data_IF_648254804106
#
_entry.id   IF_648254804106
#
_cell.length_a   1.000
_cell.length_b   1.000
_cell.length_c   1.000
_cell.angle_alpha   90.00
_cell.angle_beta   90.00
_cell.angle_gamma   90.00
#
_symmetry.space_group_name_H-M   'P 1'
#
loop_
_entity.id
_entity.type
_entity.pdbx_description
1 polymer ?
#
# COMPACT_ATOMS: atom_id res chain seq x y z
N UNK A 1 3.85 -22.36 -26.67
CA UNK A 1 3.61 -23.53 -25.88
C UNK A 1 4.47 -22.52 -24.32
N UNK A 2 6.02 -22.78 -24.47
CA UNK A 2 6.78 -22.59 -23.48
C UNK A 2 6.01 -20.70 -23.30
N UNK A 3 5.92 -19.77 -23.68
CA UNK A 3 6.02 -18.91 -23.56
C UNK A 3 3.99 -18.24 -22.71
N UNK A 4 3.48 -19.42 -23.28
CA UNK A 4 1.62 -19.68 -22.36
C UNK A 4 1.85 -19.83 -21.46
N UNK A 5 2.47 -20.60 -20.92
CA UNK A 5 2.26 -21.35 -19.55
C UNK A 5 3.13 -20.46 -18.69
N UNK A 6 4.65 -20.31 -19.04
CA UNK A 6 5.38 -19.62 -18.44
C UNK A 6 5.27 -18.15 -17.13
N UNK A 7 4.42 -17.57 -18.39
CA UNK A 7 4.03 -16.00 -17.87
C UNK A 7 2.97 -16.59 -16.69
N UNK A 8 1.59 -17.10 -16.50
CA UNK A 8 0.86 -17.12 -15.82
C UNK A 8 1.85 -17.62 -14.51
N UNK A 9 2.74 -18.68 -14.19
CA UNK A 9 2.98 -19.77 -13.38
C UNK A 9 4.20 -19.02 -12.70
N UNK A 10 5.05 -18.02 -13.29
CA UNK A 10 5.86 -17.04 -12.43
C UNK A 10 4.96 -15.84 -12.13
N UNK A 11 4.14 -15.43 -12.79
CA UNK A 11 3.69 -14.74 -11.44
C UNK A 11 2.69 -15.01 -10.59
N UNK A 12 2.06 -16.49 -10.34
CA UNK A 12 1.79 -17.21 -9.40
C UNK A 12 2.73 -17.41 -8.54
N UNK A 13 4.01 -17.65 -9.00
CA UNK A 13 5.26 -18.11 -7.98
C UNK A 13 5.66 -16.76 -7.46
N UNK A 14 5.84 -15.95 -8.14
CA UNK A 14 6.02 -14.67 -7.77
C UNK A 14 5.02 -14.09 -6.58
N UNK A 15 3.76 -14.26 -6.80
CA UNK A 15 3.16 -13.58 -5.71
C UNK A 15 2.74 -14.76 -4.49
N UNK A 16 3.34 -15.92 -4.77
CA UNK A 16 3.58 -16.96 -3.10
C UNK A 16 4.67 -16.18 -2.55
N UNK A 17 5.73 -15.89 -3.65
CA UNK A 17 6.85 -15.53 -2.48
C UNK A 17 6.74 -14.05 -1.98
N UNK A 18 5.99 -13.03 -2.68
CA UNK A 18 5.81 -11.88 -2.16
C UNK A 18 4.32 -12.10 -0.68
N UNK A 19 3.86 -13.01 -0.94
CA UNK A 19 3.17 -13.17 0.28
C UNK A 19 3.76 -13.86 1.43
N UNK A 20 4.78 -14.72 1.15
CA UNK A 20 5.46 -15.25 2.07
C UNK A 20 6.30 -14.43 2.80
N UNK A 21 7.04 -13.74 1.74
CA UNK A 21 8.01 -12.24 2.24
C UNK A 21 7.02 -11.74 3.04
N UNK A 22 6.01 -10.91 2.83
CA UNK A 22 5.07 -10.14 3.59
C UNK A 22 4.69 -10.18 4.80
N UNK A 23 4.23 -11.84 5.34
CA UNK A 23 3.52 -12.66 5.88
C UNK A 23 4.74 -12.70 7.09
N UNK A 24 5.96 -12.96 6.84
CA UNK A 24 7.47 -13.28 7.52
C UNK A 24 7.92 -11.47 7.93
N UNK A 25 7.94 -10.74 7.50
CA UNK A 25 8.37 -9.90 7.60
C UNK A 25 7.43 -9.09 8.20
N UNK A 26 6.10 -9.21 8.44
CA UNK A 26 5.29 -8.54 9.34
C UNK A 26 5.07 -8.83 10.59
N UNK A 27 5.26 -10.46 10.80
CA UNK A 27 5.55 -11.21 11.88
C UNK A 27 7.03 -10.51 12.32
N UNK A 28 8.02 -10.69 11.59
CA UNK A 28 8.76 -10.26 12.71
C UNK A 28 8.54 -9.12 12.91
N UNK A 29 8.30 -7.68 12.20
CA UNK A 29 8.12 -6.63 13.09
C UNK A 29 7.45 -6.62 14.04
N UNK A 30 6.46 -7.52 14.39
CA UNK A 30 5.62 -7.49 15.18
C UNK A 30 5.94 -8.47 16.40
N UNK A 31 7.10 -8.97 16.47
CA UNK A 31 7.54 -9.96 17.50
C UNK A 31 8.74 -9.09 18.31
N UNK A 32 9.41 -8.24 18.34
CA UNK A 32 9.87 -6.67 18.73
C UNK A 32 9.91 -5.12 18.31
N UNK A 33 9.78 -4.53 19.29
CA UNK A 33 10.64 -3.12 19.04
C UNK A 33 11.57 -3.05 18.06
N UNK A 34 12.54 -3.94 18.96
CA UNK A 34 14.12 -3.74 18.43
C UNK A 34 13.86 -4.16 17.30
N UNK A 35 13.29 -5.22 16.50
CA UNK A 35 13.30 -5.63 15.14
C UNK A 35 12.28 -4.63 14.41
N UNK A 36 11.31 -4.47 14.61
CA UNK A 36 10.55 -3.32 13.79
C UNK A 36 11.63 -2.16 14.14
N UNK A 37 11.83 -1.51 14.98
CA UNK A 37 13.52 -0.55 14.77
C UNK A 37 14.45 -0.85 12.97
N UNK A 38 15.15 -2.34 13.71
CA UNK A 38 15.86 -2.56 12.91
C UNK A 38 15.72 -2.50 11.37
N UNK A 39 14.24 -2.87 11.12
CA UNK A 39 13.93 -3.50 9.20
C UNK A 39 13.09 -2.23 8.86
N UNK A 40 12.60 -1.73 9.58
CA UNK A 40 11.97 -0.49 9.20
C UNK A 40 12.34 1.12 9.12
N UNK A 41 13.71 1.28 9.74
CA UNK A 41 14.57 2.52 9.93
C UNK A 41 15.80 1.82 9.70
N UNK A 42 16.63 1.80 10.03
CA UNK A 42 17.73 0.99 9.76
C UNK A 42 18.32 0.64 8.43
N UNK A 43 17.85 -0.39 7.88
CA UNK A 43 17.58 -1.61 7.41
C UNK A 43 17.02 -0.20 5.79
N UNK A 44 16.53 0.51 5.71
CA UNK A 44 16.30 1.06 4.61
C UNK A 44 17.32 2.33 4.04
N UNK A 45 17.99 2.67 5.81
CA UNK A 45 18.96 3.74 5.57
C UNK A 45 20.42 2.98 5.00
N UNK A 46 20.74 1.99 5.82
CA UNK A 46 21.96 1.14 5.38
C UNK A 46 22.02 1.15 3.51
N UNK A 47 20.79 0.32 3.10
CA UNK A 47 20.90 0.35 2.31
C UNK A 47 20.36 1.41 0.73
N UNK A 48 20.11 2.29 1.36
CA UNK A 48 20.34 3.73 0.94
C UNK A 48 20.93 3.89 -0.60
N UNK A 49 22.32 3.49 0.01
CA UNK A 49 23.52 3.70 -1.33
C UNK A 49 23.09 3.05 -2.66
N UNK A 50 22.06 1.61 -2.70
CA UNK A 50 21.82 0.72 -3.41
C UNK A 50 20.21 1.55 -4.40
N UNK A 51 19.90 2.28 -3.81
CA UNK A 51 18.60 2.93 -4.59
C UNK A 51 19.11 3.52 -5.94
N UNK A 52 18.15 3.27 -6.79
CA UNK A 52 18.77 3.44 -8.38
C UNK A 52 17.69 4.42 -8.71
N UNK A 53 18.47 5.41 -9.50
CA UNK A 53 17.39 6.17 -10.24
C UNK A 53 16.90 5.87 -11.30
N UNK A 54 15.31 5.09 -10.55
CA UNK A 54 13.79 4.85 -11.68
C UNK A 54 13.25 5.94 -11.82
N UNK A 55 12.78 5.46 -12.80
CA UNK A 55 10.98 6.30 -13.30
C UNK A 55 10.21 6.68 -11.95
N UNK A 56 9.47 7.95 -11.87
CA UNK A 56 9.11 8.47 -10.51
C UNK A 56 9.77 8.37 -9.46
N UNK A 57 11.13 8.49 -9.44
CA UNK A 57 12.16 8.47 -7.86
C UNK A 57 11.73 8.94 -7.18
N UNK A 58 10.96 10.46 -7.56
CA UNK A 58 11.00 11.54 -6.83
C UNK A 58 9.61 11.15 -6.28
N UNK A 59 9.13 11.06 -6.87
CA UNK A 59 7.01 10.17 -5.98
C UNK A 59 7.48 9.23 -5.01
N UNK A 60 8.20 7.91 -5.46
CA UNK A 60 8.55 6.95 -4.82
C UNK A 60 9.24 7.34 -3.52
N UNK A 61 10.88 8.34 -3.52
CA UNK A 61 10.77 8.41 -2.37
C UNK A 61 10.39 9.85 -1.20
N UNK A 62 9.31 10.48 -2.05
CA UNK A 62 8.50 11.07 -1.13
C UNK A 62 7.39 10.32 -0.55
N UNK A 63 6.94 9.10 -0.74
CA UNK A 63 5.90 8.19 -0.66
C UNK A 63 6.93 7.57 0.43
N UNK A 64 8.12 7.05 0.21
CA UNK A 64 9.10 6.51 1.61
C UNK A 64 8.92 7.07 2.36
N UNK A 65 9.88 8.35 2.79
CA UNK A 65 9.77 9.17 3.54
C UNK A 65 8.43 9.15 4.57
N UNK A 66 7.07 9.72 3.96
CA UNK A 66 6.05 9.82 4.87
C UNK A 66 5.60 8.10 5.24
N UNK A 67 6.01 7.18 4.63
CA UNK A 67 6.26 5.71 5.29
C UNK A 67 7.10 5.31 6.17
N UNK A 68 7.87 5.96 6.10
CA UNK A 68 9.27 5.88 7.31
C UNK A 68 9.20 6.69 8.34
N UNK A 69 8.30 8.09 8.23
CA UNK A 69 7.05 8.77 9.14
C UNK A 69 6.61 8.35 10.07
N UNK A 70 5.63 7.44 9.14
CA UNK A 70 4.69 6.59 10.26
C UNK A 70 5.26 5.30 10.79
N UNK A 71 5.83 4.68 10.33
CA UNK A 71 6.68 3.57 10.79
C UNK A 71 7.83 4.34 12.29
N UNK A 72 8.24 5.29 12.06
CA UNK A 72 9.04 5.91 13.28
C UNK A 72 8.12 6.73 14.41
N UNK A 73 6.60 6.82 13.84
CA UNK A 73 5.62 7.49 15.06
C UNK A 73 4.92 5.61 15.45
N UNK A 74 4.90 4.72 14.57
CA UNK A 74 4.86 3.89 15.53
C UNK A 74 5.86 2.90 16.63
N UNK A 75 7.16 3.08 16.16
CA UNK A 75 8.35 2.60 17.18
C UNK A 75 7.66 3.68 18.12
N UNK A 76 7.35 5.33 18.32
CA UNK A 76 7.68 6.22 19.23
C UNK A 76 6.45 5.38 20.10
N UNK A 77 5.57 5.19 19.59
CA UNK A 77 4.17 4.49 20.48
C UNK A 77 4.76 3.48 21.08
N UNK A 78 5.12 2.31 20.59
CA UNK A 78 5.37 1.16 21.43
C UNK A 78 6.78 0.85 21.88
N UNK A 79 7.58 1.95 22.20
CA UNK A 79 8.65 2.53 23.14
C UNK A 79 8.28 3.03 24.02
N UNK A 80 6.94 3.44 24.20
CA UNK A 80 6.23 4.60 25.19
C UNK A 80 7.25 5.66 25.42
N UNK A 81 8.18 6.20 24.32
CA UNK A 81 8.90 7.70 24.93
C UNK A 81 7.69 8.79 24.51
N UNK A 82 7.42 8.65 23.64
CA UNK A 82 6.17 9.83 23.75
C UNK A 82 4.61 9.11 24.15
N UNK A 83 3.70 9.81 24.96
CA UNK A 83 2.17 9.71 25.21
C UNK A 83 1.48 9.21 23.80
N UNK A 84 0.58 8.15 23.63
CA UNK A 84 0.02 7.80 22.80
C UNK A 84 -0.85 8.95 22.63
N UNK A 85 -1.65 9.74 22.93
CA UNK A 85 -2.19 11.17 22.71
C UNK A 85 -1.42 11.79 21.71
N UNK A 86 -0.19 12.34 21.92
CA UNK A 86 0.50 13.00 21.01
C UNK A 86 0.90 12.04 19.39
N UNK A 87 0.60 10.58 19.49
CA UNK A 87 1.15 9.91 18.60
C UNK A 87 -0.49 9.66 17.43
N UNK A 88 -1.42 9.84 18.37
CA UNK A 88 -2.86 9.65 17.37
C UNK A 88 -2.21 11.25 16.83
N UNK A 89 -2.05 12.14 17.40
CA UNK A 89 -2.45 13.41 16.73
C UNK A 89 -1.24 13.37 15.45
N UNK A 90 -0.39 12.60 15.91
CA UNK A 90 0.60 13.08 14.74
C UNK A 90 0.29 11.55 13.30
N UNK A 91 -0.41 11.02 14.10
CA UNK A 91 -0.89 9.71 12.84
C UNK A 91 -2.30 10.33 12.29
N UNK A 92 -3.01 10.71 12.42
CA UNK A 92 -4.26 11.49 11.82
C UNK A 92 -3.39 12.76 11.08
N UNK A 93 -2.52 13.71 11.74
CA UNK A 93 -1.69 14.33 10.83
C UNK A 93 -0.95 13.98 9.52
N UNK A 94 -0.36 12.44 9.78
CA UNK A 94 -0.11 11.34 8.47
C UNK A 94 -1.37 10.89 7.51
N UNK A 95 -2.74 10.72 8.08
CA UNK A 95 -3.54 10.01 7.23
C UNK A 95 -3.86 11.67 6.16
N UNK A 96 -4.27 12.75 6.78
CA UNK A 96 -4.42 13.84 6.09
C UNK A 96 -3.36 14.30 4.93
N UNK A 97 -1.91 14.08 5.68
CA UNK A 97 -0.64 14.49 4.47
C UNK A 97 -0.80 13.75 3.37
N UNK A 98 -0.72 12.15 3.43
CA UNK A 98 -1.18 11.39 2.87
C UNK A 98 -1.99 11.18 1.44
N UNK A 99 -3.66 11.73 2.40
CA UNK A 99 -4.68 11.90 1.43
C UNK A 99 -4.43 13.15 0.40
N UNK A 100 -4.04 14.17 1.01
CA UNK A 100 -3.86 15.25 0.39
C UNK A 100 -2.67 15.53 -0.47
N UNK A 101 -2.03 14.36 -0.12
CA UNK A 101 -0.74 14.50 -1.15
C UNK A 101 -0.94 12.92 -2.42
N UNK A 102 -1.85 12.33 -2.62
CA UNK A 102 -2.89 11.58 -3.61
C UNK A 102 -3.51 13.12 -4.07
N UNK A 103 -4.72 13.30 -3.77
CA UNK A 103 -5.62 14.40 -4.48
C UNK A 103 -5.14 15.46 -5.28
N UNK A 104 -3.65 16.38 -4.45
CA UNK A 104 -3.08 16.69 -5.10
C UNK A 104 -2.38 16.58 -6.24
N UNK A 105 -1.89 15.20 -6.35
CA UNK A 105 -1.49 14.90 -7.80
C UNK A 105 -2.36 14.03 -8.92
N UNK A 106 -3.44 13.97 -8.09
CA UNK A 106 -4.76 13.00 -9.00
C UNK A 106 -5.18 14.40 -9.69
N UNK A 107 -5.24 15.39 -9.24
CA UNK A 107 -5.85 16.70 -9.60
C UNK A 107 -4.79 17.30 -10.69
N UNK A 108 -3.90 17.37 -10.37
CA UNK A 108 -2.96 17.80 -11.23
C UNK A 108 -3.15 17.23 -12.66
N UNK A 109 -2.93 15.82 -12.61
CA UNK A 109 -3.05 14.86 -13.72
C UNK A 109 -4.19 15.03 -14.33
N UNK A 110 -5.08 15.41 -13.41
CA UNK A 110 -6.30 15.65 -14.20
C UNK A 110 -7.33 14.14 -14.45
N UNK A 111 -6.69 13.08 -13.48
CA UNK A 111 -7.53 12.08 -13.25
C UNK A 111 -8.69 12.26 -12.29
N UNK A 112 -9.66 13.06 -12.48
CA UNK A 112 -11.23 12.99 -11.88
C UNK A 112 -11.97 11.98 -10.88
N UNK A 113 -11.62 10.84 -11.73
CA UNK A 113 -12.37 9.43 -11.23
C UNK A 113 -11.25 8.99 -9.74
N UNK A 114 -10.00 9.22 -10.16
CA UNK A 114 -9.27 8.49 -9.21
C UNK A 114 -9.26 9.57 -8.07
N UNK A 115 -9.10 10.64 -8.50
CA UNK A 115 -9.40 11.84 -7.34
C UNK A 115 -10.73 11.42 -6.30
N UNK A 116 -11.52 11.25 -7.37
CA UNK A 116 -13.26 10.80 -6.46
C UNK A 116 -12.95 9.61 -5.53
N UNK A 117 -12.18 8.35 -5.72
CA UNK A 117 -11.80 7.53 -5.37
C UNK A 117 -10.62 7.84 -3.95
N UNK A 118 -9.81 8.84 -3.60
CA UNK A 118 -9.03 9.35 -2.56
C UNK A 118 -10.08 10.18 -1.48
N UNK A 119 -10.91 10.68 -2.65
CA UNK A 119 -11.93 11.42 -1.59
C UNK A 119 -12.78 10.30 -0.49
N UNK A 120 -13.37 9.23 -1.23
CA UNK A 120 -13.97 8.46 -0.66
C UNK A 120 -13.16 7.50 0.12
N UNK A 121 -11.87 7.42 0.10
CA UNK A 121 -10.90 7.11 1.09
C UNK A 121 -10.62 7.54 2.20
N UNK A 122 -10.30 8.95 2.20
CA UNK A 122 -10.17 10.12 3.22
C UNK A 122 -11.29 10.19 3.55
N UNK A 123 -12.96 10.08 3.49
CA UNK A 123 -13.91 10.04 4.00
C UNK A 123 -14.23 9.37 5.00
N UNK A 124 -13.90 7.98 4.94
CA UNK A 124 -13.88 6.11 5.18
C UNK A 124 -12.88 6.75 6.25
N UNK A 125 -11.89 6.83 6.20
CA UNK A 125 -10.72 7.05 7.01
C UNK A 125 -10.99 7.99 8.22
N UNK A 126 -11.48 9.25 7.89
CA UNK A 126 -11.84 10.31 9.04
C UNK A 126 -12.97 9.83 9.37
N UNK A 127 -14.07 9.08 9.00
CA UNK A 127 -15.23 8.25 9.55
C UNK A 127 -14.85 7.37 10.99
N UNK A 128 -13.69 6.51 10.26
CA UNK A 128 -13.28 5.08 11.19
C UNK A 128 -12.19 6.18 12.26
N UNK A 129 -11.80 7.28 12.21
CA UNK A 129 -10.89 7.60 13.00
C UNK A 129 -11.78 8.41 14.43
N UNK A 130 -12.89 9.39 13.59
CA UNK A 130 -13.79 9.64 14.72
C UNK A 130 -14.89 8.87 15.54
N UNK A 131 -15.10 7.86 14.99
CA UNK A 131 -14.96 6.85 15.75
C UNK A 131 -14.52 5.21 16.44
N UNK A 132 -13.79 5.84 16.60
CA UNK A 132 -12.49 5.40 17.30
C UNK A 132 -11.81 5.87 18.53
N UNK A 133 -10.81 5.20 18.91
CA UNK A 133 -10.30 5.34 20.42
C UNK A 133 -9.00 5.56 20.65
N UNK A 134 -8.09 5.88 21.54
CA UNK A 134 -7.12 5.99 21.19
C UNK A 134 -5.63 4.66 20.64
N UNK A 135 -4.82 4.92 20.46
CA UNK A 135 -4.08 3.59 20.06
C UNK A 135 -3.87 2.62 21.14
N UNK A 136 -4.05 1.37 20.82
CA UNK A 136 -3.55 0.58 22.14
C UNK A 136 -2.39 -0.29 21.88
N UNK A 137 -1.50 -0.37 22.60
CA UNK A 137 -0.46 -1.27 22.60
C UNK A 137 -0.81 -2.44 23.36
N UNK A 138 -0.31 -3.70 22.65
CA UNK A 138 -0.98 -4.86 22.70
C UNK A 138 0.34 -5.81 23.45
N UNK A 139 1.05 -6.06 22.80
CA UNK A 139 2.18 -6.95 23.08
C UNK A 139 3.73 -6.15 22.91
N UNK A 140 5.09 -6.83 22.52
CA UNK A 140 5.97 -5.77 22.40
C UNK A 140 5.63 -5.71 20.34
N UNK A 141 5.81 -4.73 20.07
CA UNK A 141 6.01 -4.44 18.92
C UNK A 141 4.08 -4.35 18.21
N UNK A 142 3.54 -4.93 18.95
CA UNK A 142 2.09 -5.14 18.61
C UNK A 142 1.50 -3.55 18.72
N UNK A 143 0.98 -3.29 17.59
CA UNK A 143 -0.28 -1.88 18.31
C UNK A 143 -1.67 -2.04 16.98
N UNK A 144 -2.71 -1.45 17.76
CA UNK A 144 -3.90 -1.47 17.22
C UNK A 144 -4.08 0.38 17.00
N UNK A 145 -4.04 0.97 15.81
CA UNK A 145 -3.90 2.31 15.80
C UNK A 145 -5.56 2.49 15.94
N UNK A 146 -5.76 3.86 16.69
CA UNK A 146 -6.95 4.18 17.16
C UNK A 146 -7.82 3.01 17.88
N UNK A 147 -6.94 1.87 18.17
CA UNK A 147 -8.34 1.36 19.21
C UNK A 147 -8.76 0.37 18.76
N UNK A 148 -8.96 0.00 17.11
CA UNK A 148 -10.20 -0.34 16.78
C UNK A 148 -10.03 -0.77 14.92
N UNK A 149 -10.08 -2.41 14.76
CA UNK A 149 -9.93 -2.51 13.43
C UNK A 149 -10.41 -1.78 12.23
N UNK A 150 -9.63 -1.96 11.24
CA UNK A 150 -10.56 -1.14 10.30
C UNK A 150 -11.88 -1.79 9.74
N UNK A 151 -12.82 -1.12 9.57
CA UNK A 151 -14.25 -1.99 9.19
C UNK A 151 -13.81 -2.09 7.56
N UNK A 152 -14.61 -3.24 7.12
CA UNK A 152 -14.58 -4.44 5.91
C UNK A 152 -14.55 -3.78 4.90
N UNK A 153 -15.62 -2.38 5.35
CA UNK A 153 -16.48 -1.24 3.67
C UNK A 153 -14.87 -0.82 3.35
N UNK A 154 -13.81 -0.13 4.72
CA UNK A 154 -13.02 0.71 4.26
C UNK A 154 -12.06 -0.04 3.74
N UNK A 155 -11.59 -1.21 3.77
CA UNK A 155 -10.93 -1.91 3.08
C UNK A 155 -11.16 -2.25 1.87
N UNK A 156 -12.50 -2.43 1.47
CA UNK A 156 -13.07 -2.83 -0.03
C UNK A 156 -12.97 -1.21 -0.42
N UNK A 157 -12.99 -0.03 0.45
CA UNK A 157 -12.68 0.97 -0.44
C UNK A 157 -11.54 1.69 -0.84
N UNK A 158 -10.35 0.99 -0.03
CA UNK A 158 -9.12 0.90 -0.08
C UNK A 158 -8.22 0.45 -1.38
N UNK A 159 -9.08 -0.84 -1.36
CA UNK A 159 -9.02 -1.96 -2.10
C UNK A 159 -9.29 -1.72 -3.59
N UNK A 160 -10.48 -0.81 -3.95
CA UNK A 160 -11.01 -0.24 -4.96
C UNK A 160 -9.92 0.87 -5.42
N UNK A 161 -9.76 1.65 -4.73
CA UNK A 161 -8.59 2.47 -4.97
C UNK A 161 -7.11 2.47 -4.95
N UNK A 162 -6.48 0.80 -4.55
CA UNK A 162 -5.78 0.47 -4.96
C UNK A 162 -5.33 0.23 -6.77
N UNK A 163 -6.39 -0.64 -6.77
CA UNK A 163 -6.60 -1.01 -8.13
C UNK A 163 -6.96 0.13 -9.01
N UNK A 164 -7.84 1.15 -8.64
CA UNK A 164 -7.61 2.00 -9.54
C UNK A 164 -5.97 2.69 -9.51
N UNK A 165 -5.21 2.83 -8.67
CA UNK A 165 -3.65 3.38 -8.53
C UNK A 165 -3.09 2.04 -9.54
N UNK A 166 -2.77 0.77 -9.48
CA UNK A 166 -1.94 -0.12 -9.97
C UNK A 166 -2.77 0.35 -11.47
N UNK A 167 -3.69 -0.35 -12.17
CA UNK A 167 -4.43 -0.25 -13.26
C UNK A 167 -4.65 0.53 -14.02
N UNK A 168 -5.11 2.00 -14.06
CA UNK A 168 -5.33 2.87 -14.01
C UNK A 168 -4.45 4.50 -14.48
N UNK A 169 -3.82 4.44 -13.34
CA UNK A 169 -2.49 5.23 -12.90
C UNK A 169 -1.28 4.88 -13.58
N UNK A 170 -0.82 3.76 -12.85
CA UNK A 170 0.40 3.16 -13.48
C UNK A 170 0.47 2.13 -14.48
N UNK A 171 -0.79 2.11 -14.99
CA UNK A 171 -0.68 1.41 -16.11
C UNK A 171 0.43 1.51 -17.24
N UNK A 172 1.14 2.63 -17.77
CA UNK A 172 2.38 2.49 -18.45
C UNK A 172 3.87 1.16 -17.59
N UNK A 173 3.47 0.67 -16.63
CA UNK A 173 4.18 0.34 -16.08
C UNK A 173 4.01 -1.39 -16.76
N UNK A 174 2.63 -1.89 -16.86
CA UNK A 174 2.25 -3.38 -17.77
C UNK A 174 3.11 -3.05 -18.79
N UNK A 175 3.31 -4.57 -19.71
CA UNK A 175 2.60 -5.67 -19.20
C UNK A 175 3.70 -5.91 -17.38
N UNK A 176 4.70 -5.46 -16.94
CA UNK A 176 5.37 -6.52 -16.19
C UNK A 176 4.65 -6.25 -14.59
N UNK A 177 4.26 -7.13 -13.87
CA UNK A 177 3.10 -7.95 -12.82
C UNK A 177 3.58 -7.47 -11.43
N UNK A 178 4.98 -7.38 -11.36
CA UNK A 178 5.76 -7.23 -10.41
C UNK A 178 5.22 -6.19 -9.19
N UNK A 179 5.22 -5.01 -9.72
CA UNK A 179 4.84 -3.97 -8.61
C UNK A 179 3.38 -4.22 -8.45
N UNK A 180 2.70 -4.76 -9.20
CA UNK A 180 0.90 -5.18 -9.03
C UNK A 180 1.28 -6.31 -7.96
N UNK A 181 1.52 -7.08 -8.08
CA UNK A 181 2.07 -8.36 -7.06
C UNK A 181 2.28 -7.92 -6.02
N UNK A 182 2.89 -7.15 -5.54
CA UNK A 182 3.89 -7.06 -4.47
C UNK A 182 3.08 -5.95 -3.70
N UNK A 183 2.34 -5.10 -4.71
CA UNK A 183 0.82 -4.41 -3.49
C UNK A 183 -0.27 -5.31 -3.13
N UNK A 184 -0.49 -6.59 -4.03
CA UNK A 184 -1.59 -7.53 -3.88
C UNK A 184 -0.88 -8.42 -2.65
N UNK A 185 -0.43 -8.53 -2.60
CA UNK A 185 0.48 -9.29 -1.31
C UNK A 185 0.59 -8.87 -0.22
N UNK A 186 1.13 -7.36 -0.43
CA UNK A 186 1.01 -6.65 0.94
C UNK A 186 -0.66 -6.39 1.38
N UNK A 187 -1.40 -6.03 0.19
CA UNK A 187 -2.81 -5.94 0.89
C UNK A 187 -3.40 -7.12 1.29
N UNK A 188 -3.09 -8.38 0.35
CA UNK A 188 -4.03 -9.94 1.61
C UNK A 188 -3.44 -9.55 2.92
N UNK A 189 -2.27 -9.56 2.77
CA UNK A 189 -1.42 -9.41 4.54
C UNK A 189 -2.22 -8.47 5.57
N UNK A 190 -2.36 -7.41 5.02
CA UNK A 190 -3.31 -6.18 5.61
C UNK A 190 -4.53 -6.70 5.79
N UNK A 191 -5.52 -7.36 5.03
CA UNK A 191 -6.55 -7.45 5.39
C UNK A 191 -6.70 -8.62 6.09
N UNK A 192 -5.96 -9.13 6.36
CA UNK A 192 -5.74 -10.59 7.39
C UNK A 192 -5.27 -9.95 8.84
N UNK A 193 -4.86 -8.66 9.20
CA UNK A 193 -4.02 -8.38 10.04
C UNK A 193 -5.36 -7.87 11.08
N UNK A 194 -4.79 -7.73 12.29
CA UNK A 194 -6.15 -6.80 13.17
C UNK A 194 -5.86 -5.20 12.39
N UNK A 195 -4.34 -4.43 12.68
CA UNK A 195 -4.22 -3.40 12.05
C UNK A 195 -3.88 -3.41 10.50
N UNK A 196 -5.20 -3.31 10.24
CA UNK A 196 -4.99 -3.10 8.38
C UNK A 196 -3.34 -1.93 7.98
N UNK A 197 -3.73 -0.72 8.69
CA UNK A 197 -3.07 0.21 8.31
C UNK A 197 -1.74 0.22 8.44
N UNK A 198 -1.06 -0.47 10.36
CA UNK A 198 -0.15 -0.64 10.31
C UNK A 198 0.35 -1.63 9.27
N UNK A 199 0.04 -2.78 9.07
CA UNK A 199 0.21 -4.36 8.21
C UNK A 199 0.72 -3.54 7.31
N UNK A 200 -0.19 -2.63 6.57
CA UNK A 200 -0.33 -2.50 4.89
C UNK A 200 1.02 -1.53 4.56
N UNK A 201 0.87 -0.20 5.16
CA UNK A 201 2.20 0.11 5.54
C UNK A 201 3.23 -0.01 5.22
N UNK A 202 3.64 -0.80 6.52
CA UNK A 202 4.94 -1.18 7.12
C UNK A 202 5.34 -2.35 5.72
N UNK A 203 4.39 -3.45 5.72
CA UNK A 203 4.61 -4.01 3.99
C UNK A 203 4.70 -3.65 2.93
N UNK A 204 4.33 -2.22 2.47
CA UNK A 204 4.49 -1.47 1.48
C UNK A 204 5.54 -0.32 1.14
N UNK A 205 5.97 0.12 2.00
CA UNK A 205 7.24 1.00 2.34
C UNK A 205 8.42 -0.25 2.14
N UNK A 206 8.35 -1.40 2.58
CA UNK A 206 9.94 -2.16 2.49
C UNK A 206 9.55 -3.17 1.33
N UNK A 207 8.46 -3.19 0.33
CA UNK A 207 8.67 -3.29 -0.61
C UNK A 207 8.40 -2.80 -1.65
N UNK A 208 8.24 -1.27 -1.37
CA UNK A 208 9.13 -0.07 -2.23
C UNK A 208 10.37 0.34 -1.88
N UNK A 209 10.43 -0.05 -0.74
CA UNK A 209 12.41 0.00 -1.06
C UNK A 209 12.87 -1.13 -1.67
N UNK A 210 12.51 -2.06 -1.77
CA UNK A 210 13.23 -3.43 -2.29
C UNK A 210 13.03 -3.05 -4.05
N UNK A 211 11.68 -2.60 -4.22
CA UNK A 211 11.70 -1.93 -5.58
C UNK A 211 12.71 -1.10 -6.01
N UNK A 212 13.14 -0.22 -5.47
CA UNK A 212 13.94 1.14 -5.56
C UNK A 212 15.35 0.00 -5.31
N UNK A 213 16.03 -0.47 -4.99
CA UNK A 213 16.97 -1.14 -4.81
C UNK A 213 17.38 -2.06 -5.94
N UNK A 214 16.47 -2.83 -6.36
CA UNK A 214 16.91 -3.76 -7.55
C UNK A 214 15.99 -3.73 -8.94
N UNK A 215 15.14 -1.85 -8.79
CA UNK A 215 14.24 -2.07 -10.04
C UNK A 215 13.64 -3.19 -10.41
N UNK A 216 12.30 -3.48 -9.68
CA UNK A 216 11.74 -5.09 -9.95
C UNK A 216 10.60 -4.31 -11.28
N UNK A 217 10.28 -3.63 -11.39
CA UNK A 217 9.54 -2.55 -12.12
C UNK A 217 10.07 -3.13 -14.03
N UNK A 218 11.64 -2.67 -13.77
CA UNK A 218 11.89 -3.14 -15.33
C UNK A 218 11.76 -4.37 -15.95
N UNK A 219 11.74 -4.55 -17.26
CA UNK A 219 10.90 -5.47 -18.09
C UNK A 219 11.95 -6.25 -17.98
N UNK A 220 13.55 -6.20 -17.86
CA UNK A 220 15.02 -6.96 -18.20
C UNK A 220 14.79 -8.11 -16.66
N UNK A 221 14.31 -7.14 -15.70
CA UNK A 221 14.56 -7.53 -14.12
C UNK A 221 14.23 -9.28 -14.04
N UNK A 222 14.79 -10.03 -13.78
CA UNK A 222 14.15 -11.77 -13.45
C UNK A 222 14.10 -11.95 -15.24
N UNK A 223 14.43 -11.66 -15.90
CA UNK A 223 14.20 -11.73 -17.21
C UNK A 223 13.14 -11.25 -18.24
N UNK A 224 13.15 -10.95 -19.43
CA UNK A 224 11.91 -10.34 -20.46
C UNK A 224 10.88 -11.03 -20.64
N UNK A 225 10.61 -12.17 -19.85
CA UNK A 225 9.29 -13.12 -19.65
C UNK A 225 8.50 -13.20 -18.53
N UNK A 226 9.46 -12.87 -17.46
CA UNK A 226 9.24 -12.63 -16.32
C UNK A 226 8.16 -12.41 -15.43
N UNK A 227 7.55 -12.99 -14.74
CA UNK A 227 6.33 -12.15 -14.41
C UNK A 227 5.38 -11.02 -15.26
N UNK A 228 5.04 -11.45 -16.56
CA UNK A 228 4.18 -10.13 -16.85
C UNK A 228 2.99 -11.40 -17.66
N UNK A 229 1.79 -10.09 -18.15
CA UNK A 229 0.87 -10.20 -18.11
C UNK A 229 0.23 -9.87 -19.67
N UNK A 230 1.25 -10.26 -20.87
CA UNK A 230 0.53 -9.58 -21.85
C UNK A 230 -1.05 -8.94 -22.39
N UNK A 231 -2.06 -10.28 -22.39
CA UNK A 231 -2.80 -10.59 -22.89
C UNK A 231 -3.89 -9.70 -21.75
N UNK A 232 -3.36 -9.60 -20.68
CA UNK A 232 -3.88 -8.91 -19.35
C UNK A 232 -3.96 -7.47 -19.74
N UNK A 233 -2.92 -7.17 -19.65
CA UNK A 233 -2.36 -6.08 -20.14
C UNK A 233 -3.04 -5.02 -21.05
N UNK A 234 -3.10 -5.40 -22.29
CA UNK A 234 -3.67 -4.97 -23.35
C UNK A 234 -4.96 -5.05 -23.39
N UNK A 235 -5.67 -5.93 -22.41
CA UNK A 235 -7.00 -5.55 -22.30
C UNK A 235 -7.44 -4.95 -21.29
N UNK A 236 -7.01 -4.61 -20.38
CA UNK A 236 -7.25 -3.07 -19.21
C UNK A 236 -6.41 -2.10 -19.65
N UNK A 237 -5.87 -2.14 -20.57
CA UNK A 237 -5.39 -0.60 -20.89
C UNK A 237 -6.03 -0.15 -22.17
N UNK A 238 -7.10 -1.04 -22.43
CA UNK A 238 -8.06 -0.26 -23.63
C UNK A 238 -8.38 0.81 -22.87
N UNK A 239 -8.97 1.81 -23.40
CA UNK A 239 -9.53 2.97 -23.32
C UNK A 239 -10.76 2.95 -22.62
N UNK A 240 -11.69 2.00 -23.55
CA UNK A 240 -13.24 1.59 -23.36
C UNK A 240 -13.06 0.89 -21.28
N UNK A 241 -12.16 -0.37 -21.74
CA UNK A 241 -11.56 -0.99 -20.15
C UNK A 241 -11.53 0.23 -18.95
N UNK A 242 -10.75 1.08 -19.40
CA UNK A 242 -10.27 1.47 -18.41
C UNK A 242 -11.46 2.93 -17.60
N UNK A 243 -12.10 3.26 -18.48
CA UNK A 243 -13.11 4.40 -18.05
C UNK A 243 -14.34 3.41 -17.67
N UNK A 244 -14.41 2.41 -18.17
CA UNK A 244 -15.56 0.90 -17.48
C UNK A 244 -14.94 0.76 -15.86
N UNK A 245 -13.85 0.37 -15.44
CA UNK A 245 -13.11 0.02 -14.40
C UNK A 245 -13.19 1.21 -14.01
N UNK A 246 -12.52 2.22 -13.59
CA UNK A 246 -12.77 3.14 -13.00
C UNK A 246 -14.36 3.82 -12.70
N UNK A 247 -15.00 3.43 -13.12
CA UNK A 247 -16.71 3.95 -12.65
C UNK A 247 -17.04 2.73 -12.42
N UNK A 248 -16.57 1.88 -12.24
CA UNK A 248 -17.07 0.27 -11.88
C UNK A 248 -16.97 0.93 -9.95
N UNK A 249 -15.11 0.91 -9.97
CA UNK A 249 -14.31 1.19 -8.91
C UNK A 249 -15.16 2.15 -7.66
N UNK A 250 -15.61 3.66 -8.82
CA UNK A 250 -16.33 4.61 -7.70
C UNK A 250 -17.42 4.39 -7.31
N UNK A 251 -18.51 3.40 -7.97
CA UNK A 251 -19.54 2.99 -7.63
C UNK A 251 -19.07 1.89 -6.24
N UNK A 252 -17.95 1.15 -6.36
CA UNK A 252 -17.86 -0.09 -5.44
C UNK A 252 -17.58 1.03 -4.08
N UNK A 253 -16.55 2.15 -4.52
CA UNK A 253 -16.44 2.78 -3.02
C UNK A 253 -17.63 3.60 -2.83
N UNK A 254 -18.41 4.26 -3.09
CA UNK A 254 -19.89 4.72 -2.85
C UNK A 254 -20.89 3.81 -2.29
N UNK A 255 -20.66 2.68 -2.74
CA UNK A 255 -21.46 1.81 -2.07
C UNK A 255 -21.28 1.35 -0.79
N UNK A 256 -19.83 1.03 -0.52
CA UNK A 256 -19.35 0.84 0.72
C UNK A 256 -19.63 1.80 1.71
N UNK A 257 -19.33 2.77 1.05
CA UNK A 257 -18.60 4.55 2.11
C UNK A 257 -20.57 4.84 2.33
N UNK A 258 -21.46 4.06 2.01
CA UNK A 258 -23.14 4.53 2.36
C UNK A 258 -23.13 3.39 3.60
N UNK A 259 -22.78 2.20 2.98
CA UNK A 259 -22.34 1.28 4.26
C UNK A 259 -22.07 1.17 5.34
N UNK A 260 -20.84 2.05 5.01
CA UNK A 260 -20.28 2.38 6.38
C UNK A 260 -20.76 3.28 7.18
N UNK A 261 -21.12 4.54 6.79
CA UNK A 261 -22.19 5.54 6.98
C UNK A 261 -23.70 4.78 8.11
N UNK A 262 -24.16 3.76 7.88
CA UNK A 262 -25.61 3.48 8.09
C UNK A 262 -25.28 2.65 8.93
N UNK A 263 -24.10 1.88 9.43
CA UNK A 263 -23.60 1.26 10.60
C UNK A 263 -23.11 1.71 11.63
#
# INVERSE_FOLDING_TARGET
MKTILYSPLSNLLFLLICLIYCYGFYLLVQSSIWIAFVLTLILPTIFLPLIQPVDNSNEIKRILLLETGFNLLCFFAVSQWISVEYIDKALVTFFILQASGFMLVQWKKRAYLSLCLSVFLALAIGFWIRGSGQTLLLNDGELLIFGKSAPWQLMIIYGAWLTQLLFVEYRHVLPKMTLVICHIASFSIAVSADDFFHARIITASHLLFLSLCFNFKLREWGGKDFVIAESFSGYVTAARVQCGLSIVLVCVAAISFSGLIIM
#
